data_IF_046848656078
#
_entry.id   IF_046848656078
#
_cell.length_a   1.000
_cell.length_b   1.000
_cell.length_c   1.000
_cell.angle_alpha   90.00
_cell.angle_beta   90.00
_cell.angle_gamma   90.00
#
_symmetry.space_group_name_H-M   'P 1'
#
loop_
_entity.id
_entity.type
_entity.pdbx_description
1 polymer ?
#
# COMPACT_ATOMS: atom_id res chain seq x y z
N UNK A 1 13.42 -13.07 -8.24
CA UNK A 1 14.24 -11.95 -8.43
C UNK A 1 13.36 -10.94 -7.57
N UNK A 2 13.14 -11.17 -5.83
CA UNK A 2 12.41 -10.56 -5.10
C UNK A 2 11.56 -9.12 -5.53
N UNK A 3 10.25 -8.62 -5.94
CA UNK A 3 9.82 -7.49 -6.02
C UNK A 3 10.16 -6.53 -4.70
N UNK A 4 10.29 -5.26 -5.11
CA UNK A 4 10.63 -4.43 -4.07
C UNK A 4 9.34 -4.20 -3.35
N UNK A 5 9.60 -3.76 -2.31
CA UNK A 5 8.41 -3.71 -0.98
C UNK A 5 7.93 -2.20 -1.44
N UNK A 6 6.99 -1.34 -1.86
CA UNK A 6 6.25 0.02 -1.83
C UNK A 6 6.35 0.63 -0.27
N UNK A 7 7.06 0.06 0.71
CA UNK A 7 7.36 1.01 1.92
C UNK A 7 7.91 1.94 1.82
N UNK A 8 7.65 2.92 2.42
CA UNK A 8 8.15 4.69 2.90
C UNK A 8 8.70 4.39 4.79
N UNK A 9 8.61 3.77 5.19
CA UNK A 9 8.92 3.49 6.35
C UNK A 9 7.80 3.94 7.41
N UNK A 10 6.57 4.69 6.65
CA UNK A 10 5.73 5.07 7.67
C UNK A 10 4.22 3.99 7.42
N UNK A 11 4.16 3.55 8.85
CA UNK A 11 3.27 2.50 9.35
C UNK A 11 1.89 3.39 9.92
N UNK A 12 1.20 3.85 9.25
CA UNK A 12 -0.08 4.65 9.51
C UNK A 12 -0.80 4.06 8.92
N UNK A 13 -2.43 3.51 9.39
CA UNK A 13 -3.42 2.89 8.99
C UNK A 13 -4.50 3.87 8.95
N UNK A 14 -5.04 4.51 7.81
CA UNK A 14 -6.16 5.58 7.68
C UNK A 14 -7.39 4.74 8.12
N UNK A 15 -8.13 5.05 9.05
CA UNK A 15 -9.42 4.58 9.58
C UNK A 15 -10.22 4.21 8.76
N UNK A 16 -10.23 5.61 7.34
CA UNK A 16 -11.43 5.71 6.52
C UNK A 16 -11.27 4.88 5.61
N UNK A 17 -10.26 4.20 5.37
CA UNK A 17 -10.13 3.74 3.63
C UNK A 17 -9.64 1.89 4.46
N UNK A 18 -8.94 2.14 5.49
CA UNK A 18 -8.35 0.64 5.79
C UNK A 18 -6.86 0.57 5.31
N UNK A 19 -6.34 1.42 5.09
CA UNK A 19 -5.21 1.19 3.85
C UNK A 19 -3.88 1.86 4.85
N UNK A 20 -2.82 1.60 4.67
CA UNK A 20 -1.70 2.10 5.46
C UNK A 20 -1.07 3.54 4.27
N UNK A 21 -1.26 4.50 4.95
CA UNK A 21 -1.36 6.09 4.24
C UNK A 21 0.06 6.29 3.62
N UNK A 22 0.83 5.23 4.35
CA UNK A 22 2.34 5.23 3.71
C UNK A 22 2.28 4.66 2.38
N UNK A 23 2.38 3.15 2.45
CA UNK A 23 2.32 2.21 0.99
C UNK A 23 1.22 1.68 0.43
N UNK A 24 -0.09 2.33 1.35
CA UNK A 24 -1.59 1.87 0.51
C UNK A 24 -1.64 0.33 0.64
N UNK A 25 -1.39 -0.71 1.16
CA UNK A 25 -1.66 -1.83 1.45
C UNK A 25 -2.28 -2.37 2.68
N UNK A 26 -2.67 -3.09 2.69
CA UNK A 26 -3.77 -3.47 3.78
C UNK A 26 -2.56 -4.19 4.76
N UNK A 27 -3.52 -4.17 6.27
CA UNK A 27 -2.64 -4.78 7.02
C UNK A 27 -2.19 -6.64 6.67
N UNK A 28 -3.40 -7.14 6.16
CA UNK A 28 -3.19 -8.20 5.86
C UNK A 28 -1.85 -8.51 4.82
N UNK A 29 -2.23 -7.21 3.98
CA UNK A 29 -0.88 -7.46 2.43
C UNK A 29 0.43 -7.53 3.21
N UNK A 30 0.71 -6.55 4.41
CA UNK A 30 1.87 -6.20 4.79
C UNK A 30 2.18 -7.28 5.83
N UNK A 31 1.11 -7.80 6.46
CA UNK A 31 1.66 -9.01 7.51
C UNK A 31 2.25 -10.24 6.87
N UNK A 32 1.51 -10.85 5.26
CA UNK A 32 2.23 -11.88 4.28
C UNK A 32 3.12 -11.33 3.38
N UNK A 33 3.58 -9.98 3.21
CA UNK A 33 4.12 -9.82 2.25
C UNK A 33 6.00 -10.53 2.26
N UNK A 34 6.37 -10.77 3.13
CA UNK A 34 7.62 -11.68 3.21
C UNK A 34 7.31 -13.61 2.57
N UNK A 35 6.07 -13.60 3.20
CA UNK A 35 5.73 -15.17 2.42
C UNK A 35 4.98 -15.19 1.11
N UNK A 36 4.70 -14.46 0.64
CA UNK A 36 3.79 -14.18 -1.12
C UNK A 36 4.57 -14.34 -2.17
N UNK A 37 4.43 -14.62 -3.26
CA UNK A 37 5.01 -14.68 -4.41
C UNK A 37 4.79 -14.01 -5.23
N UNK A 38 6.38 -13.89 -5.80
CA UNK A 38 6.62 -12.58 -7.17
C UNK A 38 5.19 -12.32 -7.46
N UNK A 39 4.59 -13.29 -7.73
CA UNK A 39 3.03 -13.18 -8.37
C UNK A 39 1.95 -12.00 -7.97
N UNK A 40 1.37 -12.77 -6.54
CA UNK A 40 0.89 -11.64 -5.63
C UNK A 40 1.94 -10.39 -5.38
N UNK A 41 2.76 -10.89 -5.41
CA UNK A 41 3.52 -8.97 -4.99
C UNK A 41 2.99 -8.42 -6.24
N UNK A 42 3.17 -8.59 -7.18
CA UNK A 42 2.82 -7.79 -8.56
C UNK A 42 1.42 -7.41 -8.63
N UNK A 43 0.62 -8.23 -8.08
CA UNK A 43 -0.78 -8.19 -7.74
C UNK A 43 -1.12 -6.92 -6.92
N UNK A 44 -0.73 -7.20 -5.77
CA UNK A 44 -0.46 -6.11 -4.52
C UNK A 44 -0.10 -4.99 -5.04
N UNK A 45 0.93 -4.76 -5.51
CA UNK A 45 1.59 -3.47 -6.08
C UNK A 45 0.59 -2.83 -7.18
N UNK A 46 0.17 -3.94 -7.89
CA UNK A 46 -0.94 -2.97 -9.08
C UNK A 46 -2.18 -2.85 -8.09
N UNK A 47 -2.85 -3.41 -7.19
CA UNK A 47 -3.29 -2.70 -6.26
C UNK A 47 -2.94 -1.82 -5.48
N UNK A 48 -1.89 -1.46 -4.97
CA UNK A 48 -1.56 -0.31 -4.76
C UNK A 48 -1.67 0.96 -5.71
N UNK A 49 -1.15 0.63 -6.83
CA UNK A 49 -0.88 1.95 -7.85
C UNK A 49 -2.49 2.30 -7.87
N UNK A 50 -3.42 1.54 -8.17
CA UNK A 50 -4.74 1.80 -8.46
C UNK A 50 -5.60 2.92 -7.24
N UNK A 51 -5.25 2.07 -5.48
CA UNK A 51 -5.57 2.71 -4.78
C UNK A 51 -5.20 3.97 -4.55
N UNK A 52 -3.85 4.39 -4.97
CA UNK A 52 -2.80 5.76 -5.12
C UNK A 52 -3.92 6.81 -6.11
N UNK A 53 -4.24 6.33 -7.40
CA UNK A 53 -5.15 7.25 -8.07
C UNK A 53 -6.81 7.35 -7.60
N UNK A 54 -7.00 6.59 -6.98
CA UNK A 54 -8.33 6.53 -6.36
C UNK A 54 -8.60 7.35 -5.43
N UNK A 55 -7.04 7.75 -4.33
CA UNK A 55 -6.54 8.50 -3.42
C UNK A 55 -7.16 9.98 -3.88
N UNK A 56 -6.08 10.24 -4.94
CA UNK A 56 -6.20 11.77 -5.78
C UNK A 56 -7.24 11.87 -6.18
N UNK A 57 -8.03 11.15 -7.08
CA UNK A 57 -9.23 11.55 -7.89
C UNK A 57 -10.32 11.57 -6.52
N UNK A 58 -10.37 10.76 -5.13
CA UNK A 58 -11.64 11.48 -4.23
C UNK A 58 -10.46 12.41 -3.04
N UNK A 59 -9.66 13.34 -4.23
CA UNK A 59 -9.38 14.66 -3.58
C UNK A 59 -8.76 14.38 -1.78
N UNK A 60 -8.63 13.40 -1.62
CA UNK A 60 -7.73 12.95 -0.12
C UNK A 60 -6.46 13.39 -0.83
N UNK A 61 -5.71 14.53 -0.37
CA UNK A 61 -4.07 14.41 -0.80
C UNK A 61 -3.11 13.41 0.24
N UNK A 62 -2.57 13.00 -0.37
CA UNK A 62 -1.60 12.07 0.22
C UNK A 62 -0.90 12.44 0.77
N UNK A 63 -1.03 13.48 1.80
CA UNK A 63 -0.05 14.19 3.00
C UNK A 63 0.72 13.05 3.73
N UNK A 64 1.75 12.47 3.27
CA UNK A 64 3.10 11.86 4.05
C UNK A 64 3.48 12.99 5.22
N UNK A 65 2.43 12.81 6.51
CA UNK A 65 2.91 13.77 7.64
C UNK A 65 4.04 12.80 8.37
N UNK A 66 5.41 13.66 8.58
CA UNK A 66 6.12 13.16 8.98
C UNK A 66 6.25 12.59 10.41
#
# INVERSE_FOLDING_TARGET
>A
MSLASPCINVCRMSPETGWCEGCQRTIEEIARWSRTTDEDRRSILAAVAERRVWLEEAGQPVEVRE
#
